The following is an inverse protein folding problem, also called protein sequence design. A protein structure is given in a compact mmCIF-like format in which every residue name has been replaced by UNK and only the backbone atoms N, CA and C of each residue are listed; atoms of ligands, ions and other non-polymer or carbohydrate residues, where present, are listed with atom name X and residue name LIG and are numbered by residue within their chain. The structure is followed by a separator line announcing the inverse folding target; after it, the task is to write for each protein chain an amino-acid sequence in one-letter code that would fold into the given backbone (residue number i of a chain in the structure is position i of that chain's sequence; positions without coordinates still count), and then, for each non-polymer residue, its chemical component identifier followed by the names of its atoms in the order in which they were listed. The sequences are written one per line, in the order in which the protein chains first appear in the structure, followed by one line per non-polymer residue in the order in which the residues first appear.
data_IF_445817361379
#
_entry.id   IF_445817361379
#
_cell.length_a   1.000
_cell.length_b   1.000
_cell.length_c   1.000
_cell.angle_alpha   90.00
_cell.angle_beta   90.00
_cell.angle_gamma   90.00
#
_symmetry.space_group_name_H-M   'P 1'
#
loop_
_entity.id
_entity.type
_entity.pdbx_description
1 polymer ?
#
# COMPACT_ATOMS: atom_id res chain seq x y z
N UNK A 1 9.59 -11.25 22.91
CA UNK A 1 9.88 -11.84 21.50
C UNK A 1 9.74 -11.16 20.72
N UNK A 2 11.19 -11.03 19.59
CA UNK A 2 10.50 -10.08 18.25
C UNK A 2 9.29 -11.42 17.88
N UNK A 3 8.42 -11.34 17.34
CA UNK A 3 7.56 -12.00 16.24
C UNK A 3 8.14 -12.29 15.00
N UNK A 4 7.85 -13.62 14.61
CA UNK A 4 8.74 -14.40 13.52
C UNK A 4 7.66 -13.63 12.13
N UNK A 5 8.67 -13.72 11.47
CA UNK A 5 8.87 -12.78 10.14
C UNK A 5 7.42 -12.93 9.16
N UNK A 6 6.62 -14.20 9.33
CA UNK A 6 5.35 -14.53 8.74
C UNK A 6 4.23 -13.79 9.53
N UNK A 7 4.39 -13.89 10.85
CA UNK A 7 3.74 -13.49 11.73
C UNK A 7 3.12 -11.73 11.60
N UNK A 8 4.59 -11.30 11.40
CA UNK A 8 4.45 -9.52 11.22
C UNK A 8 3.71 -8.97 9.96
N UNK A 9 3.94 -10.63 8.84
CA UNK A 9 3.81 -9.89 7.71
C UNK A 9 2.11 -9.96 7.70
N UNK A 10 1.20 -11.19 8.57
CA UNK A 10 0.24 -11.31 8.75
C UNK A 10 -0.57 -9.90 9.77
N UNK A 11 0.65 -9.53 10.44
CA UNK A 11 -0.64 -8.53 11.03
C UNK A 11 -0.26 -7.15 10.02
N UNK A 12 0.58 -6.89 9.19
CA UNK A 12 0.36 -5.77 8.27
C UNK A 12 -0.85 -5.81 7.22
N UNK A 13 -1.10 -7.14 6.66
CA UNK A 13 -2.13 -7.64 5.86
C UNK A 13 -3.03 -7.70 6.72
N UNK A 14 -3.64 -7.82 7.55
CA UNK A 14 -4.83 -7.70 8.41
C UNK A 14 -5.12 -6.08 8.00
N UNK A 15 -4.11 -5.38 8.47
CA UNK A 15 -4.21 -4.05 8.41
C UNK A 15 -4.37 -3.59 6.70
N UNK A 16 -3.80 -4.12 5.47
CA UNK A 16 -4.02 -4.23 4.47
C UNK A 16 -5.84 -3.86 4.29
N UNK A 17 -6.39 -5.06 4.67
CA UNK A 17 -7.97 -5.93 4.91
C UNK A 17 -8.77 -4.93 5.16
N UNK A 18 -8.31 -4.42 6.28
CA UNK A 18 -9.44 -3.27 6.93
C UNK A 18 -9.56 -2.14 6.95
N UNK A 19 -7.76 -1.77 5.58
CA UNK A 19 -8.28 -0.28 5.28
C UNK A 19 -9.33 -0.45 4.11
N UNK A 20 -9.17 -1.82 3.26
CA UNK A 20 -9.70 -2.30 2.31
C UNK A 20 -10.96 -2.31 2.10
N UNK A 21 -11.56 -2.77 3.60
CA UNK A 21 -13.26 -2.38 3.55
C UNK A 21 -13.66 -0.99 3.92
N UNK A 22 -12.57 0.03 4.57
CA UNK A 22 -13.01 0.96 4.77
C UNK A 22 -12.99 2.06 3.31
N UNK A 23 -12.21 1.80 2.40
CA UNK A 23 -11.64 2.23 1.22
C UNK A 23 -13.22 2.12 0.30
N UNK A 24 -13.58 0.97 0.34
CA UNK A 24 -14.95 0.54 -0.25
C UNK A 24 -16.19 1.03 0.11
N UNK A 25 -16.48 1.20 1.94
CA UNK A 25 -17.42 1.88 2.21
C UNK A 25 -17.20 3.07 2.15
N UNK A 26 -15.96 4.04 2.03
CA UNK A 26 -16.24 5.39 1.37
C UNK A 26 -16.74 5.43 -0.05
N UNK A 27 -16.27 4.93 -0.97
CA UNK A 27 -16.31 5.16 -2.28
C UNK A 27 -17.93 5.23 -2.31
N UNK A 28 -18.69 4.29 -1.42
CA UNK A 28 -19.84 4.03 -1.64
C UNK A 28 -20.70 5.45 -0.96
N UNK A 29 -19.94 6.22 0.25
CA UNK A 29 -20.73 7.48 0.65
C UNK A 29 -20.12 8.69 0.24
N UNK A 30 -19.13 8.85 -1.02
CA UNK A 30 -19.32 9.68 -1.67
C UNK A 30 -17.29 10.44 -0.58
N UNK A 31 -16.51 9.74 0.02
CA UNK A 31 -15.55 9.88 0.68
C UNK A 31 -14.41 9.67 -0.44
N UNK A 32 -14.50 9.96 -1.61
CA UNK A 32 -13.58 9.33 -3.06
C UNK A 32 -12.10 10.04 -2.82
N UNK A 33 -11.77 11.44 -2.25
CA UNK A 33 -10.75 11.38 -1.57
C UNK A 33 -10.13 10.38 -0.83
N UNK A 34 -10.55 10.52 0.11
CA UNK A 34 -10.34 9.25 1.67
C UNK A 34 -10.12 7.98 0.66
N UNK A 35 -11.03 7.69 0.17
CA UNK A 35 -11.21 6.20 -0.81
C UNK A 35 -9.53 6.31 -1.42
N UNK A 36 -9.06 7.13 -2.26
CA UNK A 36 -7.94 6.96 -2.84
C UNK A 36 -6.92 6.92 -1.93
N UNK A 37 -7.25 7.76 -1.15
CA UNK A 37 -5.88 7.60 0.08
C UNK A 37 -5.38 6.20 0.75
N UNK A 38 -6.86 5.92 1.08
CA UNK A 38 -6.64 4.42 1.84
C UNK A 38 -6.51 3.17 0.74
N UNK A 39 -6.88 3.34 -0.44
CA UNK A 39 -6.38 2.56 -1.66
C UNK A 39 -4.80 2.25 -1.65
N UNK A 40 -4.04 3.93 -1.56
CA UNK A 40 -2.30 3.49 -1.82
C UNK A 40 -2.06 3.07 -0.48
N UNK A 41 -2.81 3.20 0.78
CA UNK A 41 -2.58 2.56 2.07
C UNK A 41 -2.58 0.85 1.83
N UNK A 42 -3.58 1.10 1.48
CA UNK A 42 -4.02 -1.13 1.27
C UNK A 42 -2.66 -1.66 0.27
N UNK A 43 -2.52 -0.83 -0.69
CA UNK A 43 -1.43 -1.16 -1.94
C UNK A 43 0.43 -1.10 -0.90
N UNK A 44 0.36 0.04 0.02
CA UNK A 44 1.82 -0.16 0.67
C UNK A 44 2.18 -1.02 1.69
N UNK A 45 0.96 -1.82 2.58
CA UNK A 45 0.85 -2.38 3.44
C UNK A 45 0.32 -3.87 3.48
N UNK A 46 -0.29 -4.26 2.30
CA UNK A 46 0.09 -5.79 1.36
C UNK A 46 1.58 -5.97 1.04
N UNK A 47 1.93 -4.72 0.46
CA UNK A 47 3.08 -5.21 -0.23
C UNK A 47 4.24 -4.84 0.86
N UNK A 48 4.24 -4.28 1.97
CA UNK A 48 5.37 -4.38 3.16
C UNK A 48 4.79 -5.77 3.88
N UNK A 49 3.94 -6.42 3.91
CA UNK A 49 3.35 -7.45 4.34
C UNK A 49 3.90 -8.63 3.95
N UNK A 50 3.99 -9.17 2.22
CA UNK A 50 4.61 -9.91 1.55
C UNK A 50 6.14 -9.70 2.15
N UNK A 51 6.97 -8.85 1.92
CA UNK A 51 8.70 -8.42 2.09
C UNK A 51 8.72 -8.61 3.73
N UNK A 52 7.98 -8.91 4.82
CA UNK A 52 7.93 -9.13 5.96
C UNK A 52 8.26 -10.86 6.05
N UNK A 53 6.98 -11.14 5.35
CA UNK A 53 6.79 -12.75 5.41
C UNK A 53 8.16 -13.51 4.84
N UNK A 54 8.81 -12.65 3.95
CA UNK A 54 9.78 -13.17 3.41
C UNK A 54 11.08 -13.25 4.46
N UNK A 55 10.98 -12.60 5.63
CA UNK A 55 11.96 -12.61 6.25
C UNK A 55 12.58 -10.70 6.27
N UNK A 56 12.10 -10.33 5.71
CA UNK A 56 12.85 -8.53 5.94
C UNK A 56 12.38 -7.71 6.75
N UNK A 57 13.77 -7.52 8.00
CA UNK A 57 13.61 -6.84 8.95
C UNK A 57 12.66 -5.67 8.80
N UNK A 58 13.39 -5.23 7.77
CA UNK A 58 12.82 -3.03 7.96
C UNK A 58 12.67 -3.08 6.47
N UNK A 59 11.04 -2.62 6.42
CA UNK A 59 10.37 -2.33 5.24
C UNK A 59 10.41 -0.90 4.98
N UNK A 60 11.22 0.21 4.51
CA UNK A 60 10.92 1.44 4.57
C UNK A 60 10.28 2.08 3.38
N UNK A 61 9.80 2.85 3.42
CA UNK A 61 9.18 3.90 2.58
C UNK A 61 7.66 3.83 2.08
N UNK A 62 7.03 4.38 1.42
CA UNK A 62 5.73 4.47 1.07
C UNK A 62 5.19 4.39 -0.25
N UNK A 63 5.94 4.66 -1.42
CA UNK A 63 6.01 4.05 -2.78
C UNK A 63 5.80 2.90 -2.97
N UNK A 64 4.59 2.69 -3.39
CA UNK A 64 3.93 1.20 -4.03
C UNK A 64 4.61 0.81 -5.25
N UNK A 65 5.44 1.48 -5.97
CA UNK A 65 6.48 1.17 -6.79
C UNK A 65 7.35 0.77 -6.45
N UNK A 66 8.84 1.20 -5.60
CA UNK A 66 9.31 0.63 -4.98
C UNK A 66 9.29 -0.50 -4.50
N UNK A 67 8.32 -0.53 -3.52
CA UNK A 67 7.83 -2.05 -2.69
C UNK A 67 7.24 -3.12 -3.68
N UNK A 68 6.50 -2.81 -4.78
CA UNK A 68 6.61 -3.77 -6.28
C UNK A 68 8.22 -4.20 -6.39
N UNK A 69 8.89 -3.30 -6.88
CA UNK A 69 10.46 -3.63 -7.27
C UNK A 69 10.98 -4.34 -6.27
N UNK A 70 10.55 -4.21 -5.15
CA UNK A 70 11.25 -5.45 -3.88
C UNK A 70 10.83 -6.59 -4.09
N UNK A 71 9.67 -7.03 -3.63
CA UNK A 71 9.00 -7.99 -4.13
C UNK A 71 9.27 -8.34 -4.81
N UNK A 72 8.91 -8.14 -6.65
CA UNK A 72 9.46 -8.78 -7.67
C UNK A 72 10.78 -9.70 -7.05
N UNK A 73 11.57 -9.37 -6.41
CA UNK A 73 13.36 -9.92 -6.50
C UNK A 73 12.39 -11.82 -5.44
N UNK A 74 11.48 -11.82 -5.22
CA UNK A 74 11.23 -12.83 -4.42
C UNK A 74 9.70 -13.61 -5.50
N UNK A 75 9.06 -12.69 -6.51
CA UNK A 75 7.89 -13.05 -6.82
C UNK A 75 8.02 -12.22 -8.54
N UNK A 76 8.05 -13.04 -9.08
CA UNK A 76 8.55 -12.14 -10.55
C UNK A 76 6.66 -11.73 -11.17
N UNK A 77 5.55 -12.13 -10.23
CA UNK A 77 4.24 -11.62 -10.88
C UNK A 77 4.06 -10.23 -10.32
N UNK A 78 4.99 -9.54 -9.06
CA UNK A 78 4.62 -8.49 -9.09
C UNK A 78 5.61 -7.17 -9.86
N UNK A 79 6.44 -8.10 -11.08
CA UNK A 79 6.53 -6.79 -11.84
C UNK A 79 5.45 -6.28 -12.26
N UNK A 80 4.00 -7.20 -12.91
CA UNK A 80 3.34 -7.15 -13.50
C UNK A 80 2.20 -5.65 -13.02
N UNK A 81 2.14 -5.72 -11.38
CA UNK A 81 1.28 -5.40 -10.41
C UNK A 81 2.18 -3.68 -10.52
N UNK A 82 3.97 -3.77 -10.76
CA UNK A 82 4.21 -2.14 -10.65
C UNK A 82 3.73 -1.46 -11.51
N UNK A 83 3.70 -1.57 -13.00
CA UNK A 83 3.09 -0.85 -13.84
C UNK A 83 1.50 -0.55 -13.91
N UNK A 84 1.03 -1.68 -12.69
CA UNK A 84 -0.56 -1.13 -12.68
C UNK A 84 -1.06 -0.17 -11.27
N UNK A 85 -0.42 -0.81 -10.16
CA UNK A 85 -0.12 -0.12 -8.92
C UNK A 85 0.32 1.04 -8.91
N UNK A 86 1.39 1.72 -9.90
CA UNK A 86 2.29 2.61 -9.71
C UNK A 86 1.56 3.76 -9.02
N UNK A 87 0.37 3.93 -10.01
CA UNK A 87 -0.56 4.72 -10.12
C UNK A 87 -1.10 5.25 -8.48
N UNK A 88 -1.20 4.76 -7.68
CA UNK A 88 -1.19 5.56 -6.68
C UNK A 88 -0.19 5.66 -5.19
N UNK A 89 0.60 5.69 -5.93
CA UNK A 89 1.74 7.02 -5.28
C UNK A 89 1.51 8.32 -5.96
N UNK A 90 0.69 8.91 -6.44
CA UNK A 90 0.02 9.52 -6.71
C UNK A 90 -0.83 10.75 -5.72
N UNK A 91 -1.90 9.47 -5.38
CA UNK A 91 -2.88 9.25 -4.29
C UNK A 91 -2.75 9.32 -3.02
N UNK A 92 -0.74 9.43 -2.35
CA UNK A 92 -0.89 9.65 -0.85
C UNK A 92 -0.45 10.89 -0.59
N UNK A 93 0.14 11.97 -1.83
CA UNK A 93 0.08 13.52 -1.24
C UNK A 93 -1.04 14.39 -1.60
N UNK A 94 -1.79 13.92 -2.70
CA UNK A 94 -2.59 14.99 -3.40
C UNK A 94 -3.81 14.99 -2.11
N UNK A 95 -4.22 13.55 -2.46
CA UNK A 95 -5.53 13.42 -1.25
C UNK A 95 -5.52 13.98 0.17
N UNK A 96 -4.45 14.50 0.90
CA UNK A 96 -4.15 14.91 2.16
C UNK A 96 -3.50 16.31 2.47
N UNK A 97 -3.59 17.09 0.98
CA UNK A 97 -3.10 18.60 1.09
C UNK A 97 -3.33 19.28 -0.14
N UNK A 98 -4.34 20.24 0.35
CA UNK A 98 -4.70 20.86 -0.89
C UNK A 98 -3.87 21.56 -1.48
N UNK A 99 -2.62 22.27 -1.11
CA UNK A 99 -1.45 22.66 -1.63
C UNK A 99 -0.90 21.67 -2.61
N UNK A 100 -1.27 20.37 -2.78
CA UNK A 100 -0.47 19.56 -3.95
C UNK A 100 -1.87 19.11 -4.79
N UNK A 101 -2.48 19.98 -5.19
CA UNK A 101 -3.82 20.04 -5.93
C UNK A 101 -2.90 21.68 -7.16
N UNK A 102 -2.47 21.10 -8.39
CA UNK A 102 -2.22 22.41 -9.03
C UNK A 102 -3.71 23.28 -9.04
N UNK A 103 -3.39 24.51 -9.05
CA UNK A 103 -4.55 25.40 -9.15
C UNK A 103 -5.17 25.48 -10.74
N UNK A 104 -6.67 25.36 -10.68
CA UNK A 104 -7.34 25.18 -12.19
C UNK A 104 -7.42 26.39 -12.71
#
# INVERSE_FOLDING_TARGET
MRKGPLEEGRRWLAQAEEDLRWAEHLVEHGGYYLACFLAQQVGEKALKAFLYAQGEEVVLGHSVERLCSEAAKFDEEFEEGLRRWAILDGYYITTRYPSAIPDS
#
